data_IF_015629627181
#
_entry.id   IF_015629627181
#
_cell.length_a   1.000
_cell.length_b   1.000
_cell.length_c   1.000
_cell.angle_alpha   90.00
_cell.angle_beta   90.00
_cell.angle_gamma   90.00
#
_symmetry.space_group_name_H-M   'P 1'
#
loop_
_entity.id
_entity.type
_entity.pdbx_description
1 polymer ?
#
# COMPACT_ATOMS: atom_id res chain seq x y z
N UNK A 1 8.93 5.29 -22.90
CA UNK A 1 10.18 6.30 -23.33
C UNK A 1 10.38 7.42 -22.80
N UNK A 2 9.18 8.48 -23.00
CA UNK A 2 8.78 9.93 -22.98
C UNK A 2 9.28 9.99 -22.05
N UNK A 3 8.65 9.27 -20.40
CA UNK A 3 9.08 9.52 -19.11
C UNK A 3 10.52 9.38 -18.98
N UNK A 4 10.83 8.49 -18.84
CA UNK A 4 12.57 8.47 -19.24
C UNK A 4 13.46 9.81 -19.90
N UNK A 5 13.24 10.25 -20.64
CA UNK A 5 13.51 11.19 -21.56
C UNK A 5 13.12 12.71 -20.73
N UNK A 6 12.34 12.69 -20.08
CA UNK A 6 11.65 13.57 -19.32
C UNK A 6 12.90 13.55 -17.76
N UNK A 7 12.34 12.48 -17.18
CA UNK A 7 12.94 12.28 -16.09
C UNK A 7 15.03 13.02 -16.12
N UNK A 8 15.58 12.22 -17.43
CA UNK A 8 16.66 12.01 -17.32
C UNK A 8 17.25 13.56 -17.53
N UNK A 9 16.28 14.52 -18.37
CA UNK A 9 16.33 15.76 -18.53
C UNK A 9 16.43 17.19 -17.48
N UNK A 10 15.06 16.40 -16.99
CA UNK A 10 14.49 17.25 -15.45
C UNK A 10 15.62 17.41 -14.42
N UNK A 11 16.55 16.17 -14.36
CA UNK A 11 17.34 16.60 -13.29
C UNK A 11 18.71 16.24 -13.63
N UNK A 12 19.04 15.96 -14.53
CA UNK A 12 20.20 16.05 -14.95
C UNK A 12 20.68 17.54 -15.56
N UNK A 13 19.69 18.85 -15.93
CA UNK A 13 19.94 20.09 -16.07
C UNK A 13 20.32 20.54 -14.57
N UNK A 14 20.71 20.00 -13.72
CA UNK A 14 20.61 20.85 -12.69
C UNK A 14 22.19 20.66 -12.23
N UNK A 15 22.59 19.10 -12.62
CA UNK A 15 23.78 18.54 -12.49
C UNK A 15 24.65 19.90 -13.07
N UNK A 16 26.39 19.30 -12.15
CA UNK A 16 27.62 20.11 -12.68
C UNK A 16 28.17 19.49 -13.67
N UNK A 17 28.66 20.43 -14.76
CA UNK A 17 29.19 19.74 -15.57
C UNK A 17 30.08 18.42 -15.26
N UNK A 18 29.79 17.05 -16.28
CA UNK A 18 30.41 16.30 -16.22
C UNK A 18 29.65 15.10 -15.17
N UNK A 19 29.10 15.59 -14.33
CA UNK A 19 27.94 14.96 -13.32
C UNK A 19 26.67 14.33 -14.03
N UNK A 20 26.68 13.19 -13.58
CA UNK A 20 25.08 12.66 -14.27
C UNK A 20 23.82 12.58 -13.21
N UNK A 21 22.61 12.69 -13.31
CA UNK A 21 22.07 12.31 -12.38
C UNK A 21 21.47 10.50 -12.58
N UNK A 22 21.07 10.48 -11.26
CA UNK A 22 21.43 8.78 -10.65
C UNK A 22 19.74 8.33 -10.87
N UNK A 23 18.98 7.50 -11.88
CA UNK A 23 17.75 7.06 -11.29
C UNK A 23 17.70 5.77 -10.99
N UNK A 24 17.37 5.22 -10.16
CA UNK A 24 17.23 3.56 -9.84
C UNK A 24 15.73 3.12 -9.80
N UNK A 25 15.68 1.99 -10.99
CA UNK A 25 14.65 1.20 -11.19
C UNK A 25 14.04 -0.11 -10.63
N UNK A 26 13.25 -0.41 -10.01
CA UNK A 26 12.84 -1.48 -9.77
C UNK A 26 11.58 -1.83 -10.70
N UNK A 27 11.08 -3.19 -10.73
CA UNK A 27 9.94 -3.99 -11.68
C UNK A 27 9.39 -4.72 -10.29
N UNK A 28 7.95 -5.16 -10.44
CA UNK A 28 7.51 -6.82 -10.20
C UNK A 28 7.53 -7.66 -11.38
N UNK A 29 6.82 -8.60 -11.00
CA UNK A 29 7.56 -10.31 -11.65
C UNK A 29 6.15 -10.01 -13.23
N UNK A 30 5.46 -9.06 -13.18
CA UNK A 30 5.03 -9.03 -14.69
C UNK A 30 5.36 -9.10 -15.64
N UNK A 31 5.29 -9.80 -17.02
CA UNK A 31 5.60 -10.28 -18.12
C UNK A 31 5.73 -8.74 -18.98
N UNK A 32 4.70 -7.77 -18.54
CA UNK A 32 5.17 -6.33 -19.41
C UNK A 32 6.14 -5.35 -18.70
N UNK A 33 6.73 -5.60 -17.68
CA UNK A 33 7.57 -5.20 -16.79
C UNK A 33 8.87 -5.06 -17.12
N UNK A 34 8.87 -5.88 -18.16
CA UNK A 34 10.34 -5.66 -18.70
C UNK A 34 10.52 -4.71 -19.81
N UNK A 35 9.86 -4.99 -20.45
CA UNK A 35 8.97 -3.99 -21.68
C UNK A 35 9.52 -2.71 -20.95
N UNK A 36 8.49 -2.38 -20.10
CA UNK A 36 8.54 -0.98 -19.37
C UNK A 36 9.75 -0.84 -19.36
N UNK A 37 11.00 -1.64 -18.53
CA UNK A 37 12.19 -1.09 -17.86
C UNK A 37 12.88 -0.52 -18.89
N UNK A 38 13.08 -1.55 -20.39
CA UNK A 38 13.69 -1.44 -21.61
C UNK A 38 13.17 -0.08 -21.88
N UNK A 39 12.05 0.74 -22.23
CA UNK A 39 11.37 1.62 -22.70
C UNK A 39 12.19 2.69 -21.51
N UNK A 40 11.55 2.74 -20.16
CA UNK A 40 12.29 3.84 -19.54
C UNK A 40 13.79 4.27 -19.45
N UNK A 41 14.39 2.77 -19.49
CA UNK A 41 15.93 3.55 -19.72
C UNK A 41 16.80 3.80 -21.19
N UNK A 42 15.79 3.28 -22.07
CA UNK A 42 16.14 3.80 -23.61
C UNK A 42 16.12 5.52 -23.33
N UNK A 43 14.87 5.65 -22.81
CA UNK A 43 14.83 7.66 -22.69
C UNK A 43 15.40 7.74 -21.80
N UNK A 44 15.99 7.40 -20.30
CA UNK A 44 17.02 8.32 -19.53
C UNK A 44 18.09 8.04 -20.01
N UNK A 45 19.10 7.00 -20.57
CA UNK A 45 19.85 6.98 -21.44
C UNK A 45 20.45 7.84 -22.26
N UNK A 46 18.75 8.41 -23.20
CA UNK A 46 19.24 9.28 -24.18
C UNK A 46 19.25 10.53 -23.75
N UNK A 47 18.55 11.25 -22.61
CA UNK A 47 18.71 11.87 -21.86
C UNK A 47 19.95 12.66 -20.78
N UNK A 48 21.03 11.83 -20.75
CA UNK A 48 22.14 11.35 -20.38
C UNK A 48 22.38 11.46 -18.92
N UNK A 49 21.61 10.44 -18.62
CA UNK A 49 20.89 10.11 -16.92
C UNK A 49 21.24 8.38 -16.74
N UNK A 50 22.25 8.08 -15.85
CA UNK A 50 22.40 6.85 -15.54
C UNK A 50 21.04 6.17 -14.97
N UNK A 51 20.97 5.05 -15.26
CA UNK A 51 19.78 3.77 -14.80
C UNK A 51 20.30 2.79 -14.21
N UNK A 52 20.46 2.29 -12.84
CA UNK A 52 20.29 1.67 -12.06
C UNK A 52 19.66 0.83 -11.65
N UNK A 53 19.68 -0.18 -12.43
CA UNK A 53 18.87 -1.39 -12.20
C UNK A 53 19.17 -2.36 -10.70
N UNK A 54 17.73 -2.73 -10.13
CA UNK A 54 17.35 -3.27 -8.97
C UNK A 54 16.49 -4.93 -9.63
N UNK A 55 16.19 -4.47 -10.82
CA UNK A 55 15.51 -5.63 -11.26
C UNK A 55 14.52 -5.87 -10.43
N UNK A 56 14.11 -7.40 -10.27
CA UNK A 56 12.63 -7.23 -9.90
C UNK A 56 12.81 -7.54 -8.18
N UNK A 57 12.09 -6.52 -7.68
CA UNK A 57 12.30 -6.11 -6.11
C UNK A 57 10.78 -5.38 -5.72
N UNK A 58 10.44 -5.32 -4.48
CA UNK A 58 9.26 -4.52 -4.07
C UNK A 58 9.55 -3.07 -3.95
N UNK A 59 8.20 -2.56 -4.25
CA UNK A 59 7.81 -0.82 -4.26
C UNK A 59 8.57 -0.18 -3.01
N UNK A 60 8.47 -0.63 -1.48
CA UNK A 60 9.21 -0.35 -0.70
C UNK A 60 11.00 -0.63 -0.57
N UNK A 61 11.70 -1.27 -1.55
CA UNK A 61 12.87 -1.67 -1.78
C UNK A 61 13.34 0.07 -2.49
N UNK A 62 12.82 -0.17 -4.16
CA UNK A 62 13.14 1.13 -4.61
C UNK A 62 13.26 2.71 -3.53
N UNK A 63 11.75 2.78 -3.09
CA UNK A 63 11.70 3.81 -1.87
C UNK A 63 13.20 4.16 -0.91
N UNK A 64 13.36 2.57 -0.39
CA UNK A 64 14.39 2.71 0.73
C UNK A 64 15.69 2.95 0.11
N UNK A 65 15.82 2.43 -1.10
CA UNK A 65 17.40 3.04 -2.05
C UNK A 65 17.19 4.48 -2.56
N UNK A 66 16.39 4.39 -2.88
CA UNK A 66 16.35 6.07 -3.70
C UNK A 66 16.50 7.06 -2.23
N UNK A 67 16.12 6.85 -0.68
CA UNK A 67 16.27 7.59 -0.06
C UNK A 67 17.75 7.38 0.94
N UNK A 68 18.19 6.14 0.62
CA UNK A 68 19.54 5.73 1.17
C UNK A 68 20.67 6.25 0.62
N UNK A 69 20.46 6.42 -0.28
CA UNK A 69 21.55 6.23 -1.63
C UNK A 69 21.67 7.05 -2.82
N UNK A 70 21.89 8.36 -2.38
CA UNK A 70 22.46 9.67 -3.21
C UNK A 70 21.59 9.50 -4.99
N UNK A 71 20.56 8.82 -4.95
CA UNK A 71 19.88 8.76 -6.20
C UNK A 71 18.75 10.11 -6.58
N UNK A 72 18.22 10.49 -7.69
CA UNK A 72 17.57 12.02 -8.01
C UNK A 72 16.36 11.23 -7.91
N UNK A 73 16.26 10.44 -8.41
CA UNK A 73 14.58 9.66 -8.72
C UNK A 73 14.34 8.26 -8.32
N UNK A 74 13.66 7.99 -7.91
CA UNK A 74 13.55 5.82 -8.31
C UNK A 74 12.04 5.73 -8.59
N UNK A 75 12.14 4.77 -9.76
CA UNK A 75 10.90 4.20 -10.78
C UNK A 75 10.78 2.62 -10.33
N UNK A 76 9.31 2.38 -9.52
CA UNK A 76 9.07 1.10 -9.63
C UNK A 76 7.88 0.93 -10.99
N UNK A 77 8.17 -0.01 -11.32
CA UNK A 77 6.85 -0.55 -12.73
C UNK A 77 6.32 -2.08 -11.66
N UNK A 78 4.99 -1.78 -11.79
CA UNK A 78 4.22 -2.26 -11.22
C UNK A 78 2.53 -1.42 -11.19
N UNK A 79 1.20 -2.79 -10.61
CA UNK A 79 0.03 -2.13 -10.89
C UNK A 79 -0.19 -2.88 -9.64
N UNK A 80 0.76 -3.01 -8.76
CA UNK A 80 0.21 -3.68 -7.27
C UNK A 80 -0.50 -4.70 -7.20
N UNK A 81 -1.98 -4.98 -6.73
CA UNK A 81 -2.79 -5.86 -7.16
C UNK A 81 -3.36 -6.29 -8.03
N UNK A 82 -3.29 -5.13 -8.94
CA UNK A 82 -4.14 -5.67 -10.20
C UNK A 82 -3.55 -6.85 -10.94
N UNK A 83 -4.32 -7.87 -12.19
CA UNK A 83 -4.17 -8.86 -12.78
C UNK A 83 -2.80 -8.49 -13.59
N UNK A 84 -2.38 -9.60 -14.16
CA UNK A 84 -0.93 -9.36 -14.63
C UNK A 84 -0.78 -8.76 -15.64
N UNK A 85 -1.77 -8.25 -16.52
CA UNK A 85 -2.49 -7.81 -18.18
C UNK A 85 -2.09 -6.37 -17.75
N UNK A 86 -2.59 -5.76 -16.35
CA UNK A 86 -2.15 -4.09 -16.00
C UNK A 86 -0.69 -4.47 -15.60
N UNK A 87 -0.25 -2.70 -16.05
CA UNK A 87 1.17 -2.46 -15.14
C UNK A 87 0.47 -0.68 -15.46
N UNK A 88 1.75 -0.39 -14.28
CA UNK A 88 2.17 1.19 -13.90
C UNK A 88 3.47 1.53 -13.59
N UNK A 89 3.65 3.11 -14.04
CA UNK A 89 4.94 3.50 -13.06
C UNK A 89 4.44 4.61 -12.33
N UNK A 90 5.27 3.77 -11.16
CA UNK A 90 5.44 4.78 -9.61
C UNK A 90 6.66 5.62 -10.21
N UNK A 91 6.38 7.15 -9.82
CA UNK A 91 7.73 8.03 -9.17
C UNK A 91 7.76 7.99 -7.85
N UNK A 92 9.32 7.89 -7.51
CA UNK A 92 9.88 8.22 -6.24
C UNK A 92 10.66 9.42 -5.91
N UNK A 93 10.22 10.55 -5.26
CA UNK A 93 11.66 11.51 -5.03
C UNK A 93 12.62 10.87 -4.25
N UNK A 94 13.57 11.80 -4.58
CA UNK A 94 14.65 11.81 -3.47
C UNK A 94 14.89 11.17 -2.22
N UNK A 95 13.60 11.61 -1.66
CA UNK A 95 13.32 11.34 0.10
C UNK A 95 12.34 9.98 0.00
N UNK A 96 12.48 9.26 -0.94
CA UNK A 96 11.59 7.29 -0.84
C UNK A 96 9.94 8.14 -0.88
N UNK A 97 9.64 8.92 -1.55
CA UNK A 97 8.24 9.49 -1.04
C UNK A 97 8.15 9.01 -2.35
N UNK A 98 6.14 9.58 -2.71
CA UNK A 98 5.77 9.53 -3.91
C UNK A 98 6.20 10.55 -4.64
N UNK A 99 6.56 10.86 -5.87
CA UNK A 99 6.89 12.30 -6.95
C UNK A 99 5.72 13.06 -6.27
N UNK A 100 5.79 14.47 -5.95
CA UNK A 100 4.75 15.54 -6.39
C UNK A 100 3.66 15.59 -7.48
N UNK A 101 2.53 16.53 -7.36
CA UNK A 101 2.03 16.51 -8.32
C UNK A 101 2.08 17.60 -9.39
N UNK A 102 3.33 18.40 -8.83
CA UNK A 102 3.49 19.70 -10.06
C UNK A 102 4.59 18.66 -10.95
N UNK A 103 5.46 17.76 -10.44
CA UNK A 103 6.59 16.98 -11.42
C UNK A 103 5.82 16.08 -12.53
N UNK A 104 4.44 15.27 -11.59
CA UNK A 104 4.05 14.65 -12.39
C UNK A 104 3.01 15.28 -13.34
N UNK A 105 2.65 16.54 -13.32
CA UNK A 105 1.53 16.91 -14.41
C UNK A 105 2.65 17.66 -15.13
N UNK A 106 4.16 18.34 -15.20
CA UNK A 106 5.04 18.52 -16.15
C UNK A 106 5.62 17.32 -16.89
N UNK A 107 5.58 15.94 -16.53
CA UNK A 107 5.46 14.57 -17.13
C UNK A 107 4.46 14.62 -18.25
N UNK A 108 3.20 14.58 -17.75
CA UNK A 108 1.56 14.45 -18.66
C UNK A 108 1.97 15.81 -19.64
N UNK A 109 2.45 16.60 -19.38
CA UNK A 109 2.11 17.66 -20.54
C UNK A 109 3.27 17.74 -21.19
N UNK A 110 4.54 16.89 -21.20
CA UNK A 110 5.44 16.48 -21.97
C UNK A 110 4.97 15.26 -22.95
N UNK A 111 4.42 14.70 -22.15
CA UNK A 111 3.71 13.28 -22.65
C UNK A 111 2.98 13.89 -24.17
N UNK A 112 2.35 14.48 -23.24
CA UNK A 112 0.86 14.80 -24.56
C UNK A 112 1.45 15.35 -25.43
N UNK A 113 2.82 16.49 -25.66
CA UNK A 113 3.33 17.47 -26.72
C UNK A 113 3.25 18.71 -25.78
N UNK A 114 2.65 19.01 -24.94
CA UNK A 114 2.21 20.17 -24.47
C UNK A 114 3.16 21.06 -24.03
N UNK A 115 4.62 20.48 -24.01
CA UNK A 115 5.95 21.09 -23.79
C UNK A 115 7.40 21.42 -24.63
N UNK A 116 8.25 21.67 -24.83
CA UNK A 116 9.18 21.81 -25.33
C UNK A 116 9.75 20.28 -25.98
N UNK A 117 10.64 20.46 -27.05
CA UNK A 117 11.19 19.21 -27.14
C UNK A 117 12.11 19.33 -26.26
N UNK A 118 12.86 18.01 -25.89
CA UNK A 118 13.81 17.45 -24.88
C UNK A 118 15.10 17.24 -25.64
N UNK A 119 16.02 18.01 -25.46
CA UNK A 119 17.45 17.63 -26.47
C UNK A 119 18.13 16.15 -26.32
N UNK A 120 18.76 15.34 -27.23
CA UNK A 120 19.59 14.29 -27.13
C UNK A 120 20.84 14.70 -26.61
N UNK A 121 21.38 13.32 -25.64
CA UNK A 121 22.14 13.27 -25.16
C UNK A 121 23.14 13.04 -26.80
N UNK A 122 24.91 13.68 -26.57
CA UNK A 122 25.23 13.40 -27.52
C UNK A 122 27.22 12.64 -27.25
N UNK A 123 27.59 11.66 -27.70
CA UNK A 123 29.07 11.52 -27.20
C UNK A 123 29.02 10.91 -25.50
N UNK A 124 29.65 11.47 -24.95
CA UNK A 124 30.06 11.13 -23.71
C UNK A 124 29.07 11.74 -22.64
N UNK A 125 28.26 12.19 -23.39
CA UNK A 125 27.00 12.61 -22.58
C UNK A 125 25.96 12.03 -22.32
N UNK A 126 25.89 10.69 -23.59
CA UNK A 126 25.16 9.66 -23.57
C UNK A 126 24.81 8.91 -21.97
N UNK A 127 23.91 8.85 -21.40
CA UNK A 127 23.64 8.07 -20.13
C UNK A 127 23.98 6.34 -20.07
N UNK A 128 24.41 5.82 -19.09
CA UNK A 128 24.67 4.39 -19.44
C UNK A 128 24.00 3.46 -18.04
N UNK A 129 23.73 2.05 -18.11
CA UNK A 129 22.64 1.52 -17.47
C UNK A 129 23.86 0.69 -16.44
N UNK A 130 23.41 0.52 -15.28
CA UNK A 130 23.85 -0.09 -14.01
C UNK A 130 23.43 -1.28 -13.56
N UNK A 131 23.86 -2.22 -13.37
CA UNK A 131 23.13 -3.62 -12.39
C UNK A 131 23.46 -3.17 -11.46
N UNK A 132 22.61 -3.24 -10.71
CA UNK A 132 22.42 -2.40 -9.18
C UNK A 132 21.31 -3.61 -8.38
N UNK A 133 21.63 -4.96 -8.27
CA UNK A 133 20.92 -5.70 -7.66
C UNK A 133 22.07 -5.73 -6.10
N UNK A 134 22.47 -5.17 -5.84
CA UNK A 134 23.20 -4.75 -4.25
C UNK A 134 22.39 -3.85 -3.52
N UNK A 135 21.63 -3.13 -4.40
CA UNK A 135 21.07 -1.85 -3.48
C UNK A 135 19.36 -2.66 -3.15
N UNK A 136 19.17 -3.78 -3.62
CA UNK A 136 18.03 -4.77 -3.32
C UNK A 136 18.64 -5.46 -1.61
N UNK A 137 19.85 -6.13 -2.11
CA UNK A 137 20.51 -6.63 -1.11
C UNK A 137 20.39 -5.77 0.34
N UNK A 138 20.77 -4.73 0.34
CA UNK A 138 21.04 -3.32 1.31
C UNK A 138 19.95 -3.29 2.34
N UNK A 139 18.34 -3.26 1.61
CA UNK A 139 17.17 -3.07 1.71
C UNK A 139 16.91 -4.85 2.53
N UNK A 140 17.09 -5.90 1.65
CA UNK A 140 17.38 -6.92 2.66
C UNK A 140 17.97 -6.92 4.21
N UNK A 141 19.30 -6.67 4.18
CA UNK A 141 19.79 -6.01 5.35
C UNK A 141 19.25 -5.30 6.29
N UNK A 142 18.74 -4.38 5.70
CA UNK A 142 18.05 -3.00 6.61
C UNK A 142 17.14 -4.23 6.99
N UNK A 143 16.04 -4.33 6.47
CA UNK A 143 14.70 -5.80 6.70
C UNK A 143 15.32 -6.44 8.44
N UNK A 144 16.42 -7.23 7.80
CA UNK A 144 17.04 -8.30 9.16
C UNK A 144 17.17 -6.80 10.10
N UNK A 145 18.38 -5.89 9.86
CA UNK A 145 18.54 -5.02 11.06
C UNK A 145 17.36 -4.34 12.15
N UNK A 146 16.14 -4.59 11.17
CA UNK A 146 14.60 -4.21 12.22
C UNK A 146 14.53 -4.97 13.60
N UNK A 147 14.79 -6.17 13.13
CA UNK A 147 14.08 -6.81 13.94
C UNK A 147 15.27 -7.42 15.62
N UNK A 148 14.25 -7.23 16.30
CA UNK A 148 14.59 -6.90 17.87
C UNK A 148 14.88 -8.63 18.48
N UNK A 149 14.61 -9.05 18.06
CA UNK A 149 14.82 -10.62 18.30
C UNK A 149 14.77 -11.74 17.54
N UNK A 150 15.34 -12.77 17.41
CA UNK A 150 15.55 -14.13 16.72
C UNK A 150 14.13 -15.14 16.56
N UNK A 151 13.56 -15.04 15.85
CA UNK A 151 12.22 -15.92 14.97
C UNK A 151 12.87 -17.87 15.74
N UNK A 152 13.79 -18.17 15.71
CA UNK A 152 14.23 -19.37 16.37
C UNK A 152 12.96 -19.95 16.51
N UNK A 153 12.74 -21.36 16.44
CA UNK A 153 10.95 -21.99 16.68
C UNK A 153 9.84 -21.71 16.22
N UNK A 154 9.66 -20.66 15.38
CA UNK A 154 8.30 -19.82 14.99
C UNK A 154 8.46 -20.49 13.80
N UNK A 155 7.18 -20.82 13.22
CA UNK A 155 6.77 -21.51 11.83
C UNK A 155 6.44 -20.30 11.43
N UNK A 156 6.51 -20.13 10.53
CA UNK A 156 6.21 -18.92 9.61
C UNK A 156 5.34 -18.95 8.39
N UNK A 157 4.44 -18.83 7.98
CA UNK A 157 3.50 -19.32 6.49
C UNK A 157 3.70 -17.70 5.84
N UNK A 158 4.75 -17.82 4.68
CA UNK A 158 4.44 -16.52 3.73
C UNK A 158 3.72 -16.52 1.92
N UNK A 159 2.87 -16.04 1.67
CA UNK A 159 2.64 -16.03 -0.01
C UNK A 159 3.14 -15.06 -0.39
N UNK A 160 4.06 -15.11 -1.16
CA UNK A 160 4.74 -14.15 -1.90
C UNK A 160 4.06 -13.26 -2.94
N UNK A 161 2.35 -13.65 -3.47
CA UNK A 161 1.79 -13.62 -4.71
C UNK A 161 2.38 -13.70 -5.92
N UNK A 162 2.98 -14.48 -5.72
CA UNK A 162 3.59 -14.60 -7.01
C UNK A 162 4.86 -13.54 -7.60
N UNK A 163 5.00 -12.73 -6.85
CA UNK A 163 4.73 -10.78 -7.33
C UNK A 163 6.63 -10.75 -6.39
N UNK A 164 6.75 -9.65 -6.25
CA UNK A 164 7.84 -9.37 -5.46
C UNK A 164 8.71 -9.46 -4.49
N UNK A 165 7.77 -10.06 -3.56
CA UNK A 165 8.19 -10.92 -2.37
C UNK A 165 9.10 -11.85 -2.70
N UNK A 166 8.11 -12.56 -3.68
CA UNK A 166 9.26 -13.77 -4.10
C UNK A 166 10.46 -14.17 -3.34
N UNK A 167 11.33 -13.17 -3.65
CA UNK A 167 13.25 -13.64 -3.15
C UNK A 167 13.61 -12.92 -2.09
N UNK A 168 12.71 -11.64 -1.89
CA UNK A 168 13.08 -10.91 -0.28
C UNK A 168 12.79 -11.53 1.05
N UNK A 169 11.38 -12.29 1.20
CA UNK A 169 10.36 -12.47 1.89
C UNK A 169 11.31 -13.55 2.79
N UNK A 170 11.26 -15.06 1.64
CA UNK A 170 12.07 -16.11 2.17
C UNK A 170 13.73 -15.21 3.20
N UNK A 171 13.94 -15.16 2.40
CA UNK A 171 15.62 -14.65 2.55
C UNK A 171 15.58 -13.25 4.27
N UNK A 172 14.46 -12.45 4.69
CA UNK A 172 14.75 -12.21 5.40
C UNK A 172 14.21 -13.13 6.82
N UNK A 173 13.09 -13.84 6.31
CA UNK A 173 12.50 -14.40 7.63
C UNK A 173 13.16 -15.92 7.90
N UNK A 174 14.14 -16.31 7.21
CA UNK A 174 15.17 -17.54 7.49
C UNK A 174 16.58 -17.05 7.79
N UNK A 175 16.99 -15.65 7.51
CA UNK A 175 17.92 -15.12 8.12
C UNK A 175 17.50 -14.94 9.73
N UNK A 176 15.97 -14.29 9.96
CA UNK A 176 15.99 -14.17 11.17
C UNK A 176 16.06 -15.92 12.19
N UNK A 177 15.90 -16.49 11.41
CA UNK A 177 15.63 -18.17 12.23
C UNK A 177 14.67 -18.56 12.18
N UNK A 178 13.31 -18.14 11.29
CA UNK A 178 12.35 -18.48 11.16
C UNK A 178 12.22 -20.57 10.55
N UNK A 179 11.17 -20.94 10.74
CA UNK A 179 10.73 -22.03 9.63
C UNK A 179 9.95 -21.52 8.88
N UNK A 180 10.27 -21.01 7.33
CA UNK A 180 9.25 -20.84 7.00
C UNK A 180 8.38 -21.93 5.70
N UNK A 181 7.77 -21.39 5.36
CA UNK A 181 6.46 -22.15 4.77
C UNK A 181 5.78 -21.49 3.64
N UNK A 182 6.23 -21.30 2.50
CA UNK A 182 6.16 -20.46 1.28
C UNK A 182 5.44 -20.94 0.09
N UNK A 183 4.24 -19.97 -0.19
CA UNK A 183 3.25 -20.60 -1.66
C UNK A 183 3.62 -19.22 -2.50
N UNK A 184 2.70 -19.36 -3.46
CA UNK A 184 3.01 -18.22 -4.63
C UNK A 184 4.63 -17.77 -4.76
N UNK A 185 5.45 -18.26 -4.92
CA UNK A 185 6.51 -18.00 -5.25
C UNK A 185 7.66 -18.56 -6.21
N UNK A 186 6.49 -18.69 -6.71
CA UNK A 186 7.40 -19.56 -8.33
C UNK A 186 6.58 -18.47 -10.07
N UNK A 187 6.86 -17.37 -9.66
CA UNK A 187 6.62 -16.00 -11.02
C UNK A 187 6.77 -16.84 -12.21
N UNK A 188 6.01 -16.71 -13.24
CA UNK A 188 5.34 -17.01 -14.82
C UNK A 188 5.54 -15.89 -15.20
N UNK A 189 5.63 -14.82 -15.00
CA UNK A 189 4.96 -13.25 -15.27
C UNK A 189 3.63 -13.34 -16.20
N UNK A 190 2.71 -14.05 -15.60
CA UNK A 190 1.61 -13.98 -16.00
C UNK A 190 0.57 -14.66 -14.70
N UNK A 191 1.16 -14.77 -13.46
CA UNK A 191 0.29 -15.62 -12.49
C UNK A 191 0.56 -14.67 -11.30
N UNK A 192 1.12 -13.51 -10.99
CA UNK A 192 1.10 -12.23 -9.88
C UNK A 192 0.15 -12.25 -9.78
N UNK A 193 -0.60 -12.04 -8.26
CA UNK A 193 -1.68 -11.90 -7.71
C UNK A 193 -3.03 -12.96 -8.01
N UNK A 194 -2.66 -14.47 -9.10
CA UNK A 194 -4.15 -14.76 -9.49
C UNK A 194 -4.02 -15.73 -8.08
N UNK A 195 -5.09 -15.80 -7.38
CA UNK A 195 -5.86 -16.48 -6.79
C UNK A 195 -4.94 -16.50 -5.63
N UNK A 196 -4.25 -15.52 -5.40
CA UNK A 196 -2.84 -15.55 -4.54
C UNK A 196 -2.79 -13.94 -3.90
N UNK A 197 -2.09 -14.17 -2.69
CA UNK A 197 -1.35 -13.25 -2.24
C UNK A 197 -2.69 -12.14 -1.05
N UNK A 198 -2.29 -11.16 -0.47
CA UNK A 198 -3.38 -10.67 0.32
C UNK A 198 -4.54 -9.80 0.12
N UNK A 199 -4.81 -10.06 -1.68
CA UNK A 199 -6.62 -9.68 -2.13
C UNK A 199 -7.43 -11.93 -2.13
N UNK A 200 -6.53 -12.71 -2.13
CA UNK A 200 -7.03 -13.63 -1.88
C UNK A 200 -6.18 -14.86 -1.60
N UNK A 201 -6.41 -14.66 -0.22
CA UNK A 201 -5.22 -15.11 1.26
C UNK A 201 -6.41 -16.72 1.53
N UNK A 202 -7.03 -17.01 0.82
CA UNK A 202 -7.69 -18.40 1.36
C UNK A 202 -6.52 -19.46 1.46
N UNK A 203 -5.89 -19.14 0.24
CA UNK A 203 -4.30 -20.35 0.29
C UNK A 203 -3.67 -20.13 1.69
N UNK A 204 -3.01 -19.11 2.21
CA UNK A 204 -2.72 -18.92 3.11
C UNK A 204 -2.80 -19.20 4.29
N UNK A 205 -4.31 -19.06 4.58
CA UNK A 205 -5.57 -19.43 6.09
C UNK A 205 -4.73 -20.85 6.07
N UNK A 206 -5.11 -21.84 4.80
CA UNK A 206 -5.59 -22.92 4.75
C UNK A 206 -3.94 -24.13 4.93
N UNK A 207 -2.96 -23.01 4.52
CA UNK A 207 -2.06 -23.63 4.97
C UNK A 207 -1.31 -23.30 6.16
N UNK A 208 -1.92 -22.56 6.63
CA UNK A 208 -1.58 -21.94 8.54
C UNK A 208 -2.06 -22.97 9.53
N UNK A 209 -3.61 -23.89 8.80
CA UNK A 209 -4.15 -24.44 9.99
C UNK A 209 -3.41 -25.88 9.24
N UNK A 210 -3.22 -26.42 8.09
CA UNK A 210 -2.49 -28.22 7.80
C UNK A 210 -1.38 -27.70 8.43
N UNK A 211 -0.46 -26.87 8.82
CA UNK A 211 0.64 -26.81 8.95
C UNK A 211 0.99 -26.72 10.08
N UNK A 212 0.09 -25.84 10.91
CA UNK A 212 0.15 -25.53 12.57
C UNK A 212 0.82 -24.58 12.59
N UNK A 213 1.28 -23.85 12.09
CA UNK A 213 2.00 -22.35 11.62
C UNK A 213 1.63 -21.70 12.64
N UNK A 214 2.55 -21.10 13.60
CA UNK A 214 2.32 -19.48 14.49
C UNK A 214 2.03 -18.15 13.70
N UNK A 215 2.08 -17.86 13.01
CA UNK A 215 1.28 -17.04 11.98
C UNK A 215 1.33 -16.90 10.57
N UNK A 216 0.68 -16.91 9.58
CA UNK A 216 1.02 -16.40 8.22
C UNK A 216 1.04 -14.77 8.03
N UNK A 217 1.72 -14.44 6.65
CA UNK A 217 1.67 -13.17 5.97
C UNK A 217 1.83 -13.09 4.76
N UNK A 218 0.48 -12.40 3.87
CA UNK A 218 0.44 -12.40 2.33
C UNK A 218 0.43 -11.23 2.02
N UNK A 219 1.35 -11.09 1.35
CA UNK A 219 1.88 -9.67 0.10
C UNK A 219 0.84 -9.49 -0.91
N UNK A 220 0.75 -8.54 -1.49
CA UNK A 220 0.49 -8.13 -2.74
C UNK A 220 1.72 -8.22 -4.12
N UNK A 221 1.05 -7.93 -5.05
CA UNK A 221 2.26 -8.52 -6.04
C UNK A 221 3.50 -7.38 -6.33
N UNK A 222 3.71 -5.88 -5.98
CA UNK A 222 4.58 -4.98 -5.34
C UNK A 222 5.30 -5.34 -3.81
N UNK A 223 4.51 -6.38 -2.82
CA UNK A 223 4.51 -6.21 -1.63
C UNK A 223 4.58 -4.71 -0.59
N UNK A 224 3.74 -4.20 -1.39
CA UNK A 224 3.75 -2.52 -0.12
C UNK A 224 2.65 -2.84 0.89
N UNK A 225 1.68 -3.92 0.34
CA UNK A 225 0.74 -4.22 1.45
C UNK A 225 1.27 -5.48 2.04
N UNK A 226 1.01 -5.61 3.67
CA UNK A 226 0.46 -7.00 4.13
C UNK A 226 -0.93 -7.19 4.95
N UNK A 227 -1.25 -8.31 4.95
CA UNK A 227 -2.44 -9.15 5.51
C UNK A 227 -1.90 -10.50 6.23
N UNK A 228 -2.26 -10.35 7.83
CA UNK A 228 -1.71 -11.84 8.07
C UNK A 228 -3.17 -12.35 8.59
N UNK A 229 -2.23 -13.75 9.06
CA UNK A 229 -3.24 -15.07 9.39
C UNK A 229 -2.57 -15.52 11.09
N UNK A 230 -3.79 -15.58 11.57
CA UNK A 230 -3.49 -15.79 12.95
C UNK A 230 -3.28 -17.41 13.10
N UNK A 231 -2.93 -18.03 14.11
CA UNK A 231 -2.72 -19.42 13.82
C UNK A 231 -4.08 -20.13 14.53
N UNK A 232 -5.26 -19.73 14.11
CA UNK A 232 -6.35 -20.38 14.40
C UNK A 232 -6.97 -20.45 12.56
N UNK A 233 -6.26 -19.33 11.67
CA UNK A 233 -6.56 -19.01 10.11
C UNK A 233 -7.54 -18.22 10.11
N UNK A 234 -7.47 -17.35 10.85
CA UNK A 234 -8.05 -15.92 11.05
C UNK A 234 -7.66 -14.71 10.28
N UNK A 235 -8.58 -13.73 9.41
CA UNK A 235 -7.41 -13.12 9.12
C UNK A 235 -7.25 -11.51 9.99
N UNK A 236 -6.10 -11.51 9.97
CA UNK A 236 -5.83 -10.08 10.38
C UNK A 236 -5.53 -9.00 9.73
N UNK A 237 -6.55 -8.35 9.32
CA UNK A 237 -6.31 -7.01 8.23
C UNK A 237 -5.35 -5.85 8.98
N UNK A 238 -5.49 -4.96 7.98
CA UNK A 238 -4.85 -3.45 8.20
C UNK A 238 -5.43 -2.68 9.35
N UNK A 239 -6.43 -2.73 9.59
CA UNK A 239 -7.44 -2.07 10.79
C UNK A 239 -6.46 -2.87 11.87
N UNK A 240 -6.57 -3.53 12.00
CA UNK A 240 -6.25 -4.87 13.27
C UNK A 240 -4.73 -4.54 13.15
N UNK A 241 -4.03 -5.16 12.16
CA UNK A 241 -2.74 -4.49 12.54
C UNK A 241 -2.00 -2.93 13.14
N UNK A 242 -2.83 -2.02 12.50
CA UNK A 242 -2.74 -0.57 12.90
C UNK A 242 -2.96 -0.39 14.41
N UNK A 243 -4.39 -1.12 14.96
CA UNK A 243 -4.70 -0.93 16.45
C UNK A 243 -3.02 -1.66 17.37
N UNK A 244 -3.02 -2.99 16.99
CA UNK A 244 -1.91 -3.72 17.14
C UNK A 244 -1.22 -2.63 17.65
N UNK A 245 -0.43 -2.41 16.97
CA UNK A 245 0.92 -1.72 16.51
C UNK A 245 0.85 -0.29 17.60
N UNK A 246 -0.12 0.59 17.64
CA UNK A 246 -0.64 1.88 18.47
C UNK A 246 -0.55 1.05 19.60
N UNK A 247 -1.25 0.29 20.31
CA UNK A 247 -0.85 0.00 21.42
C UNK A 247 0.05 -0.70 21.93
N UNK A 248 0.82 -1.32 21.27
CA UNK A 248 2.49 -1.57 21.59
C UNK A 248 2.91 -0.09 21.60
N UNK A 249 3.07 0.90 20.61
CA UNK A 249 3.76 2.35 20.98
C UNK A 249 3.30 2.75 22.14
N UNK A 250 1.77 2.71 22.16
CA UNK A 250 1.45 3.73 23.50
C UNK A 250 2.09 3.20 24.78
N UNK A 251 2.20 2.23 24.60
CA UNK A 251 2.27 1.28 26.44
C UNK A 251 4.21 1.76 26.52
N UNK A 252 4.66 1.37 24.93
CA UNK A 252 6.35 2.24 25.55
C UNK A 252 6.34 3.37 25.54
N UNK A 253 5.28 4.86 25.69
CA UNK A 253 5.13 6.02 25.39
C UNK A 253 5.35 6.46 23.70
N UNK A 254 5.84 5.46 22.92
CA UNK A 254 6.30 6.22 22.15
C UNK A 254 5.13 6.62 20.94
N UNK A 255 3.87 6.29 21.19
CA UNK A 255 2.79 6.64 20.02
C UNK A 255 2.68 8.20 20.18
N UNK A 256 3.61 9.13 19.27
CA UNK A 256 3.09 10.01 19.31
C UNK A 256 2.12 11.00 18.86
N UNK A 257 1.78 11.87 19.80
CA UNK A 257 0.32 13.13 20.05
C UNK A 257 -0.35 11.42 20.37
N UNK A 258 -0.88 10.44 20.84
CA UNK A 258 -1.70 9.02 21.11
C UNK A 258 -2.39 9.14 20.04
N UNK A 259 -1.74 9.52 19.07
CA UNK A 259 -2.56 8.93 17.67
C UNK A 259 -2.42 7.98 16.76
N UNK A 260 -2.82 7.77 15.74
CA UNK A 260 -2.51 6.57 15.01
C UNK A 260 -3.28 7.46 13.83
N UNK A 261 -3.24 7.22 12.40
CA UNK A 261 -3.46 7.81 11.30
C UNK A 261 -4.40 6.54 10.41
N UNK A 262 -5.71 6.57 9.62
CA UNK A 262 -6.38 5.55 9.29
C UNK A 262 -7.12 6.42 8.09
N UNK A 263 -7.80 5.88 7.54
CA UNK A 263 -8.94 6.38 6.36
C UNK A 263 -10.47 6.58 6.71
N UNK A 264 -11.03 7.33 5.97
CA UNK A 264 -12.72 6.73 6.15
C UNK A 264 -13.19 5.64 5.79
N UNK A 265 -12.22 4.88 5.01
CA UNK A 265 -12.86 3.21 4.70
C UNK A 265 -12.58 2.49 5.76
N UNK A 266 -11.82 2.46 6.98
CA UNK A 266 -11.38 1.50 8.13
C UNK A 266 -12.70 1.47 8.50
N UNK A 267 -12.73 0.01 9.06
CA UNK A 267 -14.36 -0.75 9.69
C UNK A 267 -14.33 0.29 11.49
N UNK A 268 -15.82 -0.14 11.17
CA UNK A 268 -16.21 0.50 12.99
C UNK A 268 -15.97 0.32 13.67
N UNK A 269 -15.78 -1.41 13.74
CA UNK A 269 -15.16 -2.14 14.99
C UNK A 269 -13.30 -1.58 15.38
N UNK A 270 -12.82 -1.09 14.56
CA UNK A 270 -11.46 -0.46 14.52
C UNK A 270 -11.21 0.70 15.77
N UNK A 271 -12.46 1.54 15.46
CA UNK A 271 -12.55 3.23 16.14
C UNK A 271 -13.00 3.07 17.53
N UNK A 272 -13.53 2.15 17.71
CA UNK A 272 -14.14 1.01 19.04
C UNK A 272 -13.30 0.80 20.18
N UNK A 273 -12.39 0.06 19.05
CA UNK A 273 -11.79 -1.06 19.66
C UNK A 273 -10.28 0.26 20.46
N UNK A 274 -9.86 1.53 19.43
CA UNK A 274 -9.21 2.76 19.51
C UNK A 274 -9.76 3.80 20.72
N UNK A 275 -11.18 3.73 20.84
CA UNK A 275 -11.91 4.57 21.88
C UNK A 275 -11.52 3.79 23.06
N UNK A 276 -11.66 2.45 23.16
CA UNK A 276 -11.58 1.83 24.22
C UNK A 276 -10.30 1.50 24.66
N UNK A 277 -9.39 1.79 23.51
CA UNK A 277 -7.29 1.72 24.56
C UNK A 277 -7.82 3.27 24.85
N UNK A 278 -8.25 4.58 24.52
CA UNK A 278 -8.17 5.73 24.95
C UNK A 278 -6.67 6.03 23.40
N UNK A 279 -6.55 5.47 22.97
CA UNK A 279 -5.46 6.18 21.20
C UNK A 279 -7.02 6.73 20.61
N UNK A 280 -6.35 8.03 20.28
CA UNK A 280 -6.88 9.31 19.35
C UNK A 280 -6.41 8.57 17.76
N UNK A 281 -7.49 9.12 16.92
CA UNK A 281 -7.20 8.89 15.46
C UNK A 281 -7.38 9.65 15.00
N UNK A 282 -6.44 9.97 13.57
CA UNK A 282 -6.89 10.86 12.72
C UNK A 282 -7.34 10.11 10.85
N UNK A 283 -8.63 10.51 10.41
CA UNK A 283 -9.44 9.87 9.09
C UNK A 283 -9.36 10.65 7.94
N UNK A 284 -8.30 10.32 7.34
CA UNK A 284 -7.89 10.72 6.04
C UNK A 284 -9.02 10.28 4.59
N UNK A 285 -8.96 11.17 3.57
CA UNK A 285 -9.81 10.54 2.64
C UNK A 285 -9.17 9.01 2.13
N UNK A 286 -9.22 8.07 1.22
CA UNK A 286 -9.00 7.11 0.72
C UNK A 286 -7.55 7.11 -0.11
N UNK A 287 -6.69 6.22 0.26
CA UNK A 287 -4.90 6.81 -0.39
C UNK A 287 -4.31 7.10 0.82
N UNK A 288 -2.90 5.99 0.23
CA UNK A 288 -2.24 5.84 1.29
C UNK A 288 -1.22 7.46 1.35
N UNK A 289 -1.66 8.28 -0.07
CA UNK A 289 -0.89 9.55 0.11
C UNK A 289 -1.11 10.16 1.32
N UNK A 290 -2.27 10.35 1.32
CA UNK A 290 -3.19 11.22 2.00
C UNK A 290 -3.10 10.79 3.92
N UNK A 291 -2.75 9.54 3.91
CA UNK A 291 -2.35 9.10 4.78
C UNK A 291 -0.65 9.36 5.29
N UNK A 292 -0.20 9.19 4.31
CA UNK A 292 1.37 9.64 4.58
C UNK A 292 1.54 10.93 4.83
N UNK A 293 0.89 12.19 3.82
CA UNK A 293 0.85 13.72 4.08
C UNK A 293 0.20 13.73 5.41
N UNK A 294 -0.78 13.38 6.15
CA UNK A 294 -0.95 13.50 7.31
C UNK A 294 -0.15 13.07 8.78
N UNK A 295 0.50 12.10 8.52
CA UNK A 295 1.44 11.29 9.40
C UNK A 295 2.68 12.18 9.52
N UNK A 296 3.41 12.59 8.48
CA UNK A 296 3.92 13.39 8.17
C UNK A 296 4.08 14.95 8.29
N UNK A 297 3.18 15.38 8.31
CA UNK A 297 2.51 17.17 9.30
C UNK A 297 2.28 16.90 10.31
N UNK A 298 2.41 16.09 11.15
CA UNK A 298 2.12 15.67 12.31
C UNK A 298 2.81 15.45 13.04
N UNK A 299 3.87 14.41 12.72
CA UNK A 299 4.90 13.55 13.12
C UNK A 299 4.53 12.07 13.57
N UNK A 300 2.87 11.55 13.40
CA UNK A 300 2.78 10.53 13.65
C UNK A 300 3.73 9.28 13.36
N UNK A 301 3.47 8.57 14.12
CA UNK A 301 4.44 7.03 13.92
C UNK A 301 3.43 5.76 13.21
N UNK A 302 2.41 5.74 13.13
CA UNK A 302 1.92 4.58 12.35
C UNK A 302 0.62 5.31 12.23
N UNK A 303 0.10 4.95 10.69
CA UNK A 303 -0.62 4.83 9.95
C UNK A 303 -1.25 4.02 8.90
N UNK A 304 -2.25 3.81 7.89
CA UNK A 304 -2.89 3.17 7.11
C UNK A 304 -4.01 2.66 6.41
N UNK A 305 -4.18 1.79 5.51
CA UNK A 305 -4.97 1.03 5.26
C UNK A 305 -6.05 0.00 5.72
N UNK A 306 -7.40 -0.63 6.29
CA UNK A 306 -7.61 -1.95 6.11
C UNK A 306 -7.19 -2.97 4.90
N UNK A 307 -6.72 -2.28 3.99
CA UNK A 307 -5.89 -3.54 2.80
C UNK A 307 -4.65 -4.02 2.79
N UNK A 308 -4.18 -3.67 3.96
CA UNK A 308 -2.78 -3.95 4.75
C UNK A 308 -1.59 -2.76 4.64
N UNK A 309 -1.95 -1.96 3.36
CA UNK A 309 -1.27 -0.53 3.15
C UNK A 309 -0.67 0.16 4.54
N UNK A 310 0.75 -0.32 5.38
CA UNK A 310 0.89 0.11 6.49
C UNK A 310 2.13 0.87 6.58
N UNK A 311 1.80 2.06 6.99
CA UNK A 311 3.37 3.16 7.15
C UNK A 311 3.46 3.07 8.50
N UNK A 312 5.04 2.88 8.95
CA UNK A 312 5.82 3.06 9.87
C UNK A 312 6.37 3.91 10.12
N UNK A 313 6.47 5.03 9.72
CA UNK A 313 7.19 6.68 9.37
C UNK A 313 8.42 6.94 10.23
N UNK A 314 8.64 5.91 11.18
CA UNK A 314 10.20 5.86 11.58
C UNK A 314 11.31 4.80 10.77
N UNK A 315 10.52 3.63 10.30
CA UNK A 315 11.21 3.16 8.96
C UNK A 315 11.16 3.24 7.38
N UNK A 316 9.86 3.68 7.38
CA UNK A 316 9.50 3.87 5.99
C UNK A 316 8.69 4.82 5.11
N UNK A 317 9.09 5.79 4.35
CA UNK A 317 8.19 6.79 3.83
C UNK A 317 6.89 6.18 2.95
N UNK A 318 6.73 4.69 2.71
CA UNK A 318 5.42 4.84 2.10
C UNK A 318 5.75 3.24 2.89
N UNK A 319 4.15 2.19 2.52
CA UNK A 319 3.36 1.00 3.07
C UNK A 319 4.84 0.07 2.63
N UNK A 320 4.83 -0.89 3.85
CA UNK A 320 6.00 -2.23 3.22
C UNK A 320 5.93 -3.27 3.76
N UNK A 321 5.02 -4.01 3.17
CA UNK A 321 4.45 -5.30 3.64
C UNK A 321 5.47 -6.37 4.46
N UNK A 322 6.85 -6.17 4.19
CA UNK A 322 7.47 -7.51 4.72
C UNK A 322 8.03 -6.33 5.84
N UNK A 323 8.34 -5.14 6.22
CA UNK A 323 7.93 -4.42 7.48
C UNK A 323 7.17 -4.26 8.46
N UNK A 324 6.01 -4.57 8.05
CA UNK A 324 4.78 -5.60 8.60
C UNK A 324 5.18 -6.22 9.45
N UNK A 325 5.53 -7.04 8.50
CA UNK A 325 5.14 -8.68 9.28
C UNK A 325 6.31 -8.67 9.95
N UNK A 326 7.37 -8.37 10.36
CA UNK A 326 8.61 -8.02 11.07
C UNK A 326 7.67 -7.37 12.47
N UNK A 327 6.70 -6.48 12.27
CA UNK A 327 6.45 -5.40 13.15
C UNK A 327 5.81 -6.32 13.92
N UNK A 328 4.80 -7.10 13.44
CA UNK A 328 3.87 -7.96 14.16
C UNK A 328 4.52 -8.80 15.25
N UNK A 329 5.87 -9.90 14.29
CA UNK A 329 6.18 -10.32 14.73
C UNK A 329 7.66 -9.72 16.54
N UNK A 330 7.48 -8.94 16.24
CA UNK A 330 8.32 -7.82 17.31
C UNK A 330 6.93 -8.10 18.79
N UNK A 331 6.15 -7.37 18.02
CA UNK A 331 5.22 -7.51 19.22
C UNK A 331 4.61 -8.72 19.84
N UNK A 332 4.23 -9.57 19.20
CA UNK A 332 4.10 -11.32 19.31
C UNK A 332 5.21 -11.68 20.28
N UNK A 333 6.55 -11.39 19.86
CA UNK A 333 7.67 -11.98 20.78
C UNK A 333 7.59 -11.26 22.33
N UNK A 334 7.43 -10.22 21.61
CA UNK A 334 7.99 -8.91 23.10
C UNK A 334 6.76 -9.45 23.95
N UNK A 335 5.43 -9.45 23.62
CA UNK A 335 4.34 -9.49 24.59
C UNK A 335 4.12 -11.02 24.92
N UNK A 336 5.09 -12.22 24.35
CA UNK A 336 4.70 -13.44 24.31
C UNK A 336 3.28 -14.29 24.24
N UNK A 337 2.34 -13.36 23.18
CA UNK A 337 1.16 -13.49 22.72
C UNK A 337 0.88 -14.12 21.21
N UNK A 338 -0.18 -14.77 20.94
CA UNK A 338 -0.59 -14.98 19.26
C UNK A 338 -1.21 -13.92 19.23
N UNK A 339 -1.24 -13.77 17.69
CA UNK A 339 -1.69 -13.10 16.83
C UNK A 339 -2.92 -12.69 17.20
N UNK A 340 -3.73 -13.98 17.39
CA UNK A 340 -5.23 -13.94 17.90
C UNK A 340 -5.48 -13.45 18.72
N UNK A 341 -4.49 -13.19 20.07
CA UNK A 341 -5.08 -13.19 21.32
C UNK A 341 -4.58 -11.25 20.93
N UNK A 342 -4.00 -10.70 20.66
CA UNK A 342 -3.73 -9.51 19.90
C UNK A 342 -4.98 -8.92 19.51
N UNK A 343 -5.55 -9.46 18.04
CA UNK A 343 -6.05 -9.59 17.59
C UNK A 343 -7.91 -8.91 18.23
N UNK A 344 -7.78 -9.77 19.16
CA UNK A 344 -9.30 -9.91 19.89
C UNK A 344 -9.77 -8.39 20.38
N UNK A 345 -9.12 -7.90 20.74
CA UNK A 345 -9.76 -6.33 20.95
C UNK A 345 -10.70 -5.83 19.82
N UNK A 346 -10.28 -6.34 18.46
CA UNK A 346 -10.71 -5.71 17.25
C UNK A 346 -11.91 -6.13 16.70
N UNK A 347 -12.85 -5.98 17.13
CA UNK A 347 -14.63 -6.12 16.38
C UNK A 347 -14.50 -5.92 15.02
N UNK A 348 -14.74 -7.18 14.01
CA UNK A 348 -15.49 -6.74 12.79
C UNK A 348 -16.27 -6.69 12.53
N UNK A 349 -17.28 -5.00 12.26
CA UNK A 349 -18.69 -4.91 11.98
C UNK A 349 -18.90 -5.39 10.49
N UNK A 350 -19.82 -5.85 10.47
CA UNK A 350 -20.53 -6.30 9.00
C UNK A 350 -21.06 -4.90 8.43
N UNK A 351 -20.24 -5.22 7.24
CA UNK A 351 -20.23 -3.97 6.43
C UNK A 351 -20.98 -3.93 4.99
N UNK A 352 -21.72 -3.52 4.22
CA UNK A 352 -22.36 -3.43 3.23
C UNK A 352 -21.99 -2.53 2.29
N UNK A 353 -21.45 -2.48 1.43
CA UNK A 353 -21.37 -1.61 -0.07
C UNK A 353 -22.16 -1.50 -0.82
N UNK A 354 -22.57 -0.31 -1.48
CA UNK A 354 -23.23 -0.68 -2.45
C UNK A 354 -22.73 0.51 -3.69
N UNK A 355 -22.60 0.48 -4.79
CA UNK A 355 -22.61 1.27 -6.13
C UNK A 355 -23.64 1.61 -7.06
N UNK A 356 -24.22 2.98 -7.01
CA UNK A 356 -24.87 3.46 -7.72
C UNK A 356 -24.34 4.58 -9.00
N UNK A 357 -24.66 4.14 -10.23
CA UNK A 357 -24.16 4.51 -11.32
C UNK A 357 -25.36 5.68 -11.36
N UNK A 358 -24.80 6.92 -11.65
CA UNK A 358 -25.45 8.57 -11.56
C UNK A 358 -25.10 9.48 -12.39
N UNK A 359 -25.68 10.51 -13.30
CA UNK A 359 -25.64 10.94 -14.48
C UNK A 359 -24.35 12.09 -13.49
N UNK A 360 -24.82 13.12 -12.07
CA UNK A 360 -23.65 13.61 -11.81
C UNK A 360 -23.86 13.13 -10.26
N UNK A 361 -22.40 12.86 -9.95
CA UNK A 361 -21.99 12.14 -9.00
C UNK A 361 -21.79 13.41 -7.72
N UNK A 362 -21.41 14.82 -7.72
CA UNK A 362 -21.45 15.59 -6.68
C UNK A 362 -22.88 16.36 -6.59
N UNK A 363 -23.97 16.47 -7.48
CA UNK A 363 -25.19 16.44 -7.67
C UNK A 363 -25.38 15.61 -6.69
N UNK A 364 -25.71 14.50 -6.76
CA UNK A 364 -26.64 12.99 -6.52
C UNK A 364 -25.75 12.91 -5.16
N UNK A 365 -24.49 13.28 -4.46
CA UNK A 365 -24.05 13.12 -3.41
C UNK A 365 -24.70 14.53 -2.32
N UNK A 366 -24.85 15.96 -2.88
CA UNK A 366 -24.55 16.79 -2.05
C UNK A 366 -25.93 17.30 -2.08
N UNK A 367 -27.21 16.39 -2.64
CA UNK A 367 -28.62 16.63 -2.91
C UNK A 367 -29.33 16.63 -1.27
N UNK A 368 -29.86 18.13 -0.90
CA UNK A 368 -30.77 17.90 0.37
C UNK A 368 -31.47 16.65 1.31
N UNK A 369 -32.32 16.51 -0.19
CA UNK A 369 -32.75 15.08 0.57
C UNK A 369 -31.91 13.81 0.66
N UNK A 370 -31.01 13.47 -0.23
CA UNK A 370 -30.41 12.47 0.08
C UNK A 370 -28.74 12.73 1.50
N UNK A 371 -28.68 14.10 1.63
CA UNK A 371 -27.90 14.40 2.93
C UNK A 371 -28.80 13.58 3.94
N UNK A 372 -30.13 14.69 4.23
CA UNK A 372 -30.98 14.34 5.34
C UNK A 372 -31.54 12.84 5.01
N UNK A 373 -31.34 11.95 4.39
CA UNK A 373 -31.51 10.42 4.46
C UNK A 373 -30.20 9.88 4.99
N UNK A 374 -29.08 10.54 4.55
CA UNK A 374 -28.09 9.99 5.30
C UNK A 374 -27.59 10.33 6.91
N UNK A 375 -28.22 11.45 6.91
CA UNK A 375 -28.43 11.96 8.61
C UNK A 375 -29.13 11.32 9.60
N UNK A 376 -30.59 10.78 8.79
CA UNK A 376 -31.54 9.97 9.80
C UNK A 376 -30.85 8.46 9.74
N UNK A 377 -30.53 7.84 9.15
CA UNK A 377 -29.81 7.09 9.01
C UNK A 377 -28.78 6.42 10.06
N UNK A 378 -27.67 7.67 9.98
CA UNK A 378 -27.08 8.18 10.89
C UNK A 378 -27.74 8.03 12.25
N UNK A 379 -28.43 8.73 12.55
CA UNK A 379 -29.22 8.70 13.59
C UNK A 379 -29.80 7.88 14.46
N UNK A 380 -30.23 7.23 13.32
CA UNK A 380 -31.22 5.63 14.01
C UNK A 380 -29.96 4.37 13.73
N UNK A 381 -28.50 4.45 13.53
CA UNK A 381 -27.76 3.76 14.01
C UNK A 381 -26.58 3.60 15.31
N UNK A 382 -26.82 5.39 15.37
CA UNK A 382 -26.34 5.89 16.81
C UNK A 382 -25.12 5.30 17.03
N UNK A 383 -24.90 5.11 18.44
CA UNK A 383 -23.27 4.01 18.72
C UNK A 383 -23.01 2.74 18.00
N UNK A 384 -23.98 2.26 17.64
CA UNK A 384 -23.42 0.79 17.12
C UNK A 384 -23.42 0.88 15.34
N UNK A 385 -22.82 2.11 14.55
CA UNK A 385 -22.92 1.71 13.16
C UNK A 385 -22.68 3.03 12.40
N UNK A 386 -22.25 3.00 11.61
CA UNK A 386 -22.26 4.08 10.77
C UNK A 386 -22.76 4.33 9.10
N UNK A 387 -22.83 5.34 8.82
CA UNK A 387 -23.41 5.40 7.03
C UNK A 387 -21.95 6.26 6.27
N UNK A 388 -21.78 6.21 5.24
CA UNK A 388 -20.80 6.33 4.24
C UNK A 388 -21.38 7.09 2.95
N UNK A 389 -21.49 8.28 2.28
CA UNK A 389 -21.97 8.28 1.06
C UNK A 389 -20.60 9.42 0.65
N UNK A 390 -20.10 8.58 -0.91
CA UNK A 390 -19.13 9.03 -1.49
C UNK A 390 -19.10 9.06 -2.94
N UNK A 391 -18.37 9.77 -3.57
CA UNK A 391 -18.16 9.87 -4.94
C UNK A 391 -17.09 8.69 -4.94
N UNK A 392 -17.34 8.16 -6.21
CA UNK A 392 -16.02 7.35 -6.75
C UNK A 392 -14.72 8.50 -7.67
N UNK A 393 -14.10 8.72 -7.53
CA UNK A 393 -12.62 8.98 -8.19
C UNK A 393 -13.08 8.96 -9.63
N UNK A 394 -12.97 6.99 -9.87
CA UNK A 394 -12.27 6.70 -11.50
C UNK A 394 -13.39 6.78 -12.40
N UNK A 395 -14.61 6.42 -11.54
CA UNK A 395 -16.41 5.73 -12.43
C UNK A 395 -16.83 6.75 -11.87
N UNK A 396 -18.15 6.82 -12.80
CA UNK A 396 -19.32 7.63 -12.77
C UNK A 396 -20.56 6.85 -11.97
N UNK A 397 -20.07 6.44 -10.51
CA UNK A 397 -20.77 5.69 -9.21
C UNK A 397 -21.06 6.78 -7.83
N UNK A 398 -22.22 6.97 -7.18
CA UNK A 398 -21.75 7.24 -6.08
C UNK A 398 -21.98 5.39 -5.11
N UNK A 399 -21.19 5.54 -4.06
CA UNK A 399 -20.85 4.45 -3.28
C UNK A 399 -21.39 4.67 -2.07
N UNK A 400 -22.65 4.05 -1.67
CA UNK A 400 -23.02 3.87 -0.30
C UNK A 400 -22.82 2.80 1.10
N UNK A 401 -22.12 3.05 1.68
CA UNK A 401 -21.81 2.03 2.81
C UNK A 401 -22.75 2.04 3.65
N UNK A 402 -23.03 1.32 4.41
CA UNK A 402 -23.05 1.13 5.93
C UNK A 402 -22.59 0.21 6.30
N UNK A 403 -22.00 0.79 7.58
CA UNK A 403 -21.57 -1.09 8.85
C UNK A 403 -22.51 -0.63 10.32
N UNK A 404 -22.67 -1.96 10.49
CA UNK A 404 -23.87 -1.87 11.54
C UNK A 404 -23.94 -3.38 12.22
N UNK A 405 -23.95 -3.40 13.45
CA UNK A 405 -24.48 -5.14 14.25
C UNK A 405 -24.92 -6.06 13.62
N UNK A 406 -25.29 -5.42 12.39
CA UNK A 406 -26.21 -7.19 11.50
C UNK A 406 -25.82 -6.58 10.26
N UNK A 407 -25.51 -7.76 9.11
CA UNK A 407 -25.61 -7.37 7.80
C UNK A 407 -26.49 -6.88 7.18
N UNK A 408 -28.33 -7.58 7.63
CA UNK A 408 -29.32 -7.03 7.69
C UNK A 408 -29.59 -5.84 7.53
N UNK A 409 -29.35 -5.64 8.38
CA UNK A 409 -29.38 -3.67 8.89
C UNK A 409 -28.32 -2.73 7.81
N UNK A 410 -27.71 -3.70 7.81
CA UNK A 410 -26.10 -2.40 6.81
C UNK A 410 -27.46 -2.76 5.17
N UNK A 411 -27.50 -3.96 5.15
CA UNK A 411 -28.39 -4.29 3.41
C UNK A 411 -29.75 -2.68 3.87
N UNK A 412 -30.39 -3.09 4.37
CA UNK A 412 -31.97 -2.43 4.70
C UNK A 412 -31.39 -0.67 4.37
N UNK A 413 -30.45 -0.31 5.57
CA UNK A 413 -30.14 1.74 5.25
C UNK A 413 -29.43 1.58 3.96
N UNK A 414 -28.89 0.74 3.45
CA UNK A 414 -28.13 1.03 2.19
C UNK A 414 -29.05 1.17 1.44
N UNK A 415 -29.74 0.76 0.58
CA UNK A 415 -31.09 0.42 0.26
C UNK A 415 -32.31 1.72 0.95
N UNK A 416 -32.51 2.30 1.71
CA UNK A 416 -33.07 3.66 2.07
C UNK A 416 -32.45 4.66 1.25
N UNK A 417 -31.27 4.68 1.55
CA UNK A 417 -30.18 5.72 1.02
C UNK A 417 -30.53 5.81 -0.24
N UNK A 418 -30.25 4.74 -1.44
CA UNK A 418 -29.85 4.36 -2.74
C UNK A 418 -31.37 4.76 -3.30
N UNK A 419 -32.52 4.19 -2.30
CA UNK A 419 -33.60 5.12 -2.91
C UNK A 419 -34.20 6.26 -3.31
N UNK A 420 -33.55 6.88 -2.30
CA UNK A 420 -33.82 8.42 -2.21
C UNK A 420 -33.05 8.81 -3.73
N UNK A 421 -31.71 8.67 -3.75
CA UNK A 421 -30.92 8.93 -4.46
C UNK A 421 -31.87 8.43 -6.15
N UNK A 422 -32.03 7.46 -6.29
CA UNK A 422 -33.03 6.84 -7.65
C UNK A 422 -34.35 7.81 -7.85
N UNK A 423 -34.88 8.11 -6.78
CA UNK A 423 -36.19 8.70 -6.49
C UNK A 423 -36.52 10.15 -6.85
N UNK A 424 -34.64 10.57 -6.52
CA UNK A 424 -34.74 12.20 -6.95
C UNK A 424 -34.00 12.51 -8.47
N UNK A 425 -33.93 11.05 -9.43
CA UNK A 425 -33.30 10.69 -10.57
C UNK A 425 -32.09 10.89 -11.35
N UNK A 426 -31.15 10.78 -10.09
CA UNK A 426 -29.76 10.62 -10.45
C UNK A 426 -29.35 9.25 -11.36
N UNK A 427 -30.18 8.45 -10.74
CA UNK A 427 -29.57 6.52 -11.74
C UNK A 427 -29.50 6.95 -12.80
N UNK A 428 -28.32 6.64 -13.62
CA UNK A 428 -28.06 6.50 -14.99
C UNK A 428 -28.70 5.21 -15.58
N UNK A 429 -29.75 4.80 -16.48
CA UNK A 429 -29.92 3.70 -16.45
C UNK A 429 -29.29 2.30 -17.05
#
# INVERSE_FOLDING_TARGET
>A
YKIGRFLGWYYGRNKEEGEKCKIVIGKDTRLSSYMFEYALVSGLTASGAEAYLLHVTTTPSVSYVARTEDFDCGIMISASHNPYYDNGIKLINSNGEKMDEETILKIEAYIDGLSGEIPFATRENIGRTVDYAMGRNRYIGYLISLATRSYKNKKVGLDCANGSAWMIAKSVFDALGAKTYVINNEPDGTNINTNCGSTHIEGLQKLVKEKGLDVGFAFDGDADRCLCVDENGNVVNGDMIIYIYGCYLKERGKLAGNKVVTTVMSNFGLYKALDEAGIEYEKTAVGDKYVYENMSANGYRVGGEQSGHIIFRKYATTGDGILTAIKMMEVMLEKKKTLAELAAPVPVYPQVLKNIRVTDKAAAQNDPDVQAAVKAVGEKLGADGRILVRESGTEPVVRVMVEAGEEALCEKYVDEVIDVIVKKGYRED
#
